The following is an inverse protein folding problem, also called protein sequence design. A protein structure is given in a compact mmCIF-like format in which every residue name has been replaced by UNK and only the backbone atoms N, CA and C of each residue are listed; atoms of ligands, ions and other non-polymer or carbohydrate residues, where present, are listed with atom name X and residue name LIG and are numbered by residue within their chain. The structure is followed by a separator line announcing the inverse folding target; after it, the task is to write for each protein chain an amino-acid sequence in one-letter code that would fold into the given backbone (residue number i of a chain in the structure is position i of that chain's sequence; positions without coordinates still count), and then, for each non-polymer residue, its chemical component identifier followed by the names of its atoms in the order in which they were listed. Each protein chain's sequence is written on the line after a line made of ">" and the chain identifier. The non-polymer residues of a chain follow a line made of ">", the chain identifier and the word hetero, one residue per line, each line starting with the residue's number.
data_IF_981038500011
#
_entry.id   IF_981038500011
#
_cell.length_a   1.000
_cell.length_b   1.000
_cell.length_c   1.000
_cell.angle_alpha   90.00
_cell.angle_beta   90.00
_cell.angle_gamma   90.00
#
_symmetry.space_group_name_H-M   'P 1'
#
loop_
_entity.id
_entity.type
_entity.pdbx_description
1 polymer ?
#
# COMPACT_ATOMS: atom_id res chain seq x y z
N UNK A 1 21.26 2.61 -21.57
CA UNK A 1 19.61 2.27 -21.55
C UNK A 1 18.93 3.55 -21.17
N UNK A 2 18.59 4.30 -22.12
CA UNK A 2 17.55 5.35 -21.46
C UNK A 2 16.60 4.94 -20.81
N UNK A 3 16.31 4.87 -19.80
CA UNK A 3 14.55 4.40 -19.63
C UNK A 3 13.57 5.97 -19.94
N UNK A 4 13.41 6.47 -20.97
CA UNK A 4 12.19 7.51 -20.97
C UNK A 4 10.70 6.62 -19.95
N UNK A 5 10.90 7.44 -19.15
CA UNK A 5 9.43 7.02 -17.70
C UNK A 5 8.67 8.26 -18.47
N UNK A 6 7.47 7.55 -19.64
CA UNK A 6 6.46 8.50 -19.82
C UNK A 6 5.87 9.01 -18.71
N UNK A 7 5.70 10.51 -19.29
CA UNK A 7 5.02 11.09 -17.35
C UNK A 7 3.70 11.53 -17.40
N UNK A 8 3.09 10.45 -18.25
CA UNK A 8 1.64 10.43 -18.03
C UNK A 8 1.44 9.40 -17.08
N UNK A 9 1.93 8.78 -16.62
CA UNK A 9 1.18 7.72 -15.56
C UNK A 9 1.62 8.11 -14.10
N UNK A 10 2.74 8.86 -14.09
CA UNK A 10 3.17 9.41 -12.76
C UNK A 10 1.69 10.32 -11.90
N UNK A 11 1.61 10.09 -10.76
CA UNK A 11 0.51 10.07 -9.78
C UNK A 11 0.80 11.47 -9.23
N UNK A 12 2.05 11.11 -8.36
CA UNK A 12 2.50 12.08 -7.40
C UNK A 12 3.90 11.66 -7.32
N UNK A 13 5.06 12.84 -6.82
CA UNK A 13 6.39 12.57 -6.89
C UNK A 13 6.53 13.07 -4.98
N UNK A 14 7.36 12.30 -4.23
CA UNK A 14 7.85 12.50 -3.20
C UNK A 14 9.51 13.25 -3.48
N UNK A 15 10.08 13.45 -2.22
CA UNK A 15 11.58 13.86 -2.32
C UNK A 15 12.45 13.08 -2.58
N UNK A 16 11.97 11.24 -2.47
CA UNK A 16 12.67 10.18 -3.10
C UNK A 16 11.92 9.53 -4.08
N UNK A 17 10.40 9.43 -4.12
CA UNK A 17 9.73 8.43 -4.56
C UNK A 17 8.90 9.34 -5.76
N UNK A 18 8.87 8.26 -6.50
CA UNK A 18 7.75 8.71 -8.01
C UNK A 18 6.64 7.90 -6.98
N UNK A 19 5.36 7.79 -7.12
CA UNK A 19 4.12 7.14 -7.52
C UNK A 19 3.39 6.82 -8.65
N UNK A 20 2.79 5.83 -9.52
CA UNK A 20 2.95 5.74 -10.71
C UNK A 20 1.73 4.95 -10.63
N UNK A 21 0.76 4.70 -11.60
CA UNK A 21 0.28 3.60 -12.11
C UNK A 21 0.90 2.14 -12.30
N UNK A 22 0.47 1.16 -12.14
CA UNK A 22 1.04 -0.19 -12.38
C UNK A 22 1.00 -0.53 -13.99
N UNK A 23 1.99 -0.92 -14.63
CA UNK A 23 2.00 -1.44 -16.22
C UNK A 23 2.24 -2.86 -15.89
N UNK A 24 2.13 -3.20 -17.27
CA UNK A 24 1.96 -4.88 -17.46
C UNK A 24 3.31 -5.77 -17.31
N UNK A 25 4.66 -4.73 -17.39
CA UNK A 25 6.16 -5.02 -16.94
C UNK A 25 6.44 -5.49 -15.57
N UNK A 26 5.80 -4.36 -14.54
CA UNK A 26 5.99 -4.62 -13.26
C UNK A 26 5.96 -6.22 -12.68
N UNK A 27 4.84 -7.06 -12.86
CA UNK A 27 4.91 -8.90 -12.79
C UNK A 27 6.02 -8.99 -11.64
N UNK A 28 7.34 -9.12 -12.56
CA UNK A 28 8.48 -9.38 -11.82
C UNK A 28 8.87 -8.54 -10.26
N UNK A 29 9.08 -7.31 -11.11
CA UNK A 29 9.25 -5.92 -9.63
C UNK A 29 8.01 -6.37 -8.38
N UNK A 30 7.16 -6.92 -8.44
CA UNK A 30 6.07 -7.32 -7.61
C UNK A 30 6.26 -8.54 -6.99
N UNK A 31 6.25 -9.85 -7.68
CA UNK A 31 7.14 -10.90 -7.32
C UNK A 31 7.91 -10.88 -6.14
N UNK A 32 8.78 -9.90 -6.75
CA UNK A 32 10.02 -9.82 -5.74
C UNK A 32 10.15 -9.47 -4.15
N UNK A 33 8.68 -9.06 -4.32
CA UNK A 33 8.35 -8.93 -2.59
C UNK A 33 7.03 -9.84 -2.31
N UNK A 34 6.18 -9.93 -2.96
CA UNK A 34 4.59 -10.26 -2.59
C UNK A 34 5.12 -11.98 -2.75
N UNK A 35 6.09 -12.82 -3.56
CA UNK A 35 6.82 -13.96 -3.03
C UNK A 35 7.29 -14.66 -2.11
N UNK A 36 7.67 -13.20 -1.42
CA UNK A 36 8.46 -13.63 0.20
C UNK A 36 7.82 -13.56 1.22
N UNK A 37 7.51 -14.46 1.30
CA UNK A 37 7.46 -15.19 3.17
C UNK A 37 7.30 -14.27 3.61
N UNK A 38 8.96 -14.06 4.20
CA UNK A 38 8.89 -12.74 5.48
C UNK A 38 8.40 -11.63 5.09
N UNK A 39 8.30 -11.14 3.71
CA UNK A 39 7.59 -9.45 3.27
C UNK A 39 6.65 -9.93 3.39
N UNK A 40 5.65 -10.65 3.67
CA UNK A 40 3.86 -11.17 3.35
C UNK A 40 3.62 -11.98 4.87
N UNK A 41 4.38 -11.99 6.03
CA UNK A 41 4.49 -12.45 7.03
C UNK A 41 3.25 -11.74 7.99
N UNK A 42 3.19 -10.47 8.05
CA UNK A 42 2.06 -9.72 8.17
C UNK A 42 0.37 -9.64 7.20
N UNK A 43 1.14 -9.79 6.23
CA UNK A 43 0.20 -9.93 5.62
C UNK A 43 -1.43 -10.76 5.17
N UNK A 44 -2.59 -10.44 5.02
CA UNK A 44 -3.90 -11.35 5.04
C UNK A 44 -3.31 -12.31 3.71
N UNK A 45 -2.52 -11.89 2.74
CA UNK A 45 -2.74 -12.75 1.22
C UNK A 45 -0.85 -12.93 1.66
N UNK A 46 -0.43 -13.87 0.57
CA UNK A 46 1.03 -14.07 0.08
C UNK A 46 1.35 -15.57 1.05
N UNK A 47 2.49 -15.51 0.79
CA UNK A 47 3.29 -15.18 -0.84
C UNK A 47 2.98 -15.83 -1.78
N UNK A 48 2.42 -14.75 -2.38
CA UNK A 48 1.89 -15.25 -3.91
C UNK A 48 3.07 -15.95 -4.72
N UNK A 49 2.31 -16.67 -5.28
CA UNK A 49 2.83 -17.46 -6.38
C UNK A 49 2.86 -16.80 -7.95
N UNK A 50 3.48 -16.67 -9.13
CA UNK A 50 3.56 -15.57 -10.35
C UNK A 50 2.59 -15.35 -10.72
N UNK A 51 1.52 -16.36 -11.05
CA UNK A 51 -0.03 -16.57 -11.41
C UNK A 51 -0.92 -15.07 -10.63
N UNK A 52 -1.13 -15.56 -9.48
CA UNK A 52 -1.37 -14.57 -8.67
C UNK A 52 -1.20 -13.14 -8.71
N UNK A 53 0.08 -12.91 -8.94
CA UNK A 53 1.19 -11.53 -8.89
C UNK A 53 0.83 -11.16 -10.28
N UNK A 54 0.72 -11.98 -11.40
CA UNK A 54 -0.33 -11.21 -12.77
C UNK A 54 -1.10 -10.80 -12.18
N UNK A 55 -2.23 -11.69 -12.08
CA UNK A 55 -3.57 -11.19 -11.84
C UNK A 55 -3.52 -10.31 -10.85
N UNK A 56 -3.42 -9.80 -10.06
CA UNK A 56 -2.59 -8.56 -8.71
C UNK A 56 -2.64 -7.94 -9.93
N UNK A 57 -1.47 -7.38 -11.01
CA UNK A 57 -1.08 -6.54 -11.88
C UNK A 57 -2.17 -6.11 -12.71
N UNK A 58 -2.57 -6.90 -13.25
CA UNK A 58 -3.89 -7.20 -14.31
C UNK A 58 -4.82 -6.47 -13.47
N UNK A 59 -5.36 -6.72 -12.26
CA UNK A 59 -6.58 -6.38 -11.77
C UNK A 59 -6.09 -4.79 -11.25
N UNK A 60 -5.14 -4.31 -11.11
CA UNK A 60 -4.51 -2.87 -10.89
C UNK A 60 -4.98 -2.34 -12.35
N UNK A 61 -4.64 -2.83 -13.86
CA UNK A 61 -4.48 -2.05 -14.97
C UNK A 61 -6.27 -1.94 -15.07
N UNK A 62 -7.13 -2.91 -14.65
CA UNK A 62 -8.62 -3.14 -15.06
C UNK A 62 -8.94 -1.77 -14.11
N UNK A 63 -8.33 -1.32 -12.56
CA UNK A 63 -9.03 -0.32 -11.72
C UNK A 63 -8.54 1.18 -12.40
N UNK A 64 -7.51 1.51 -13.34
CA UNK A 64 -7.26 2.56 -14.04
C UNK A 64 -8.35 3.20 -14.78
N UNK A 65 -9.27 2.24 -15.25
CA UNK A 65 -10.16 2.84 -15.64
C UNK A 65 -11.74 2.66 -15.79
N UNK A 66 -11.97 2.12 -14.41
CA UNK A 66 -13.31 1.64 -13.92
C UNK A 66 -13.89 3.22 -13.51
N UNK A 67 -14.93 3.45 -13.83
CA UNK A 67 -15.84 4.16 -13.45
C UNK A 67 -16.96 4.04 -12.69
N UNK A 68 -17.25 4.59 -11.21
CA UNK A 68 -16.63 5.28 -10.62
C UNK A 68 -14.92 4.76 -10.36
N UNK A 69 -14.33 5.18 -10.04
CA UNK A 69 -12.95 4.16 -9.33
C UNK A 69 -12.59 4.69 -8.06
N UNK A 70 -12.43 3.35 -7.52
CA UNK A 70 -12.22 3.70 -5.99
C UNK A 70 -11.48 2.90 -5.95
N UNK A 71 -10.11 2.37 -6.19
CA UNK A 71 -9.23 1.50 -5.91
C UNK A 71 -8.32 2.58 -6.95
N UNK A 72 -7.47 2.86 -5.73
CA UNK A 72 -5.98 4.14 -5.92
C UNK A 72 -4.69 3.44 -5.49
N UNK A 73 -4.15 2.40 -6.35
CA UNK A 73 -3.18 1.34 -5.52
C UNK A 73 -2.54 1.85 -6.52
N UNK A 74 -0.99 2.33 -5.93
CA UNK A 74 0.10 2.63 -6.95
C UNK A 74 1.46 1.68 -6.56
N UNK A 75 2.38 1.71 -7.86
CA UNK A 75 3.43 1.65 -7.82
C UNK A 75 4.32 2.39 -7.11
N UNK A 76 4.98 2.36 -5.90
CA UNK A 76 5.86 3.34 -5.56
C UNK A 76 7.93 2.52 -6.07
N UNK A 77 7.62 3.89 -6.77
CA UNK A 77 9.56 3.89 -7.46
C UNK A 77 10.75 4.75 -7.06
N UNK A 78 12.01 3.99 -6.39
CA UNK A 78 12.80 5.08 -5.91
C UNK A 78 13.24 5.96 -7.31
N UNK A 79 12.89 7.46 -7.17
CA UNK A 79 13.56 8.29 -8.22
C UNK A 79 14.60 8.53 -9.27
N UNK A 80 15.62 8.15 -8.37
CA UNK A 80 17.18 7.96 -8.34
C UNK A 80 17.54 6.63 -9.57
N UNK A 81 16.46 5.78 -9.80
CA UNK A 81 16.57 4.49 -10.26
C UNK A 81 15.46 3.97 -11.12
N UNK A 82 14.31 4.42 -11.08
CA UNK A 82 13.21 4.06 -11.48
C UNK A 82 12.49 2.64 -10.93
N UNK A 83 13.37 2.04 -9.78
CA UNK A 83 13.28 0.63 -9.20
C UNK A 83 12.22 1.07 -8.50
N UNK A 84 11.06 -0.21 -8.85
CA UNK A 84 9.72 -0.51 -8.23
C UNK A 84 10.11 -1.17 -6.86
N UNK A 85 10.01 -0.55 -5.67
CA UNK A 85 10.00 -1.23 -4.07
C UNK A 85 8.81 -1.70 -3.34
N UNK A 86 7.46 -1.45 -3.90
CA UNK A 86 6.24 -1.79 -3.34
C UNK A 86 5.38 -0.90 -3.82
N UNK A 87 4.38 -1.46 -3.18
CA UNK A 87 2.78 -0.49 -3.77
C UNK A 87 1.99 -0.01 -2.39
N UNK A 88 1.71 1.35 -2.90
CA UNK A 88 0.94 2.05 -1.89
C UNK A 88 -1.00 2.62 -2.58
N UNK A 89 -1.98 1.93 -1.80
CA UNK A 89 -2.75 2.42 -1.98
C UNK A 89 -3.93 3.19 -0.72
N UNK A 90 -4.84 3.71 -1.88
CA UNK A 90 -6.47 4.37 -1.52
C UNK A 90 -7.05 4.03 -1.52
N UNK A 91 -7.86 2.37 -1.06
CA UNK A 91 -9.29 2.28 -0.94
C UNK A 91 -10.17 3.19 -0.49
N UNK A 92 -11.00 3.69 -1.40
CA UNK A 92 -12.37 4.66 -0.86
C UNK A 92 -13.78 3.74 -0.40
N UNK A 93 -14.03 4.12 0.50
CA UNK A 93 -15.55 3.43 0.80
C UNK A 93 -16.62 3.93 -0.36
N UNK A 94 -17.88 3.35 0.35
CA UNK A 94 -19.17 3.23 -0.49
C UNK A 94 -19.31 4.98 -0.37
N UNK A 95 -19.81 4.94 1.06
CA UNK A 95 -19.74 6.55 1.54
C UNK A 95 -19.17 7.86 0.59
N UNK A 96 -18.60 7.51 0.28
CA UNK A 96 -17.07 8.62 -0.14
C UNK A 96 -16.79 9.70 0.78
N UNK A 97 -17.02 9.05 1.74
CA UNK A 97 -16.36 10.11 2.55
C UNK A 97 -15.04 9.43 3.73
N UNK A 98 -15.05 8.77 3.49
CA UNK A 98 -14.15 7.72 4.12
C UNK A 98 -12.73 6.60 3.30
N UNK A 99 -11.85 6.41 3.45
CA UNK A 99 -10.91 5.39 2.72
C UNK A 99 -9.89 4.73 3.46
N UNK A 100 -9.60 3.70 3.19
CA UNK A 100 -8.66 2.96 3.50
C UNK A 100 -6.95 2.96 3.32
N UNK A 101 -5.77 3.28 3.65
CA UNK A 101 -4.65 3.29 3.23
C UNK A 101 -4.27 1.66 3.34
N UNK A 102 -3.35 1.30 2.74
CA UNK A 102 -2.72 -0.20 2.45
C UNK A 102 -1.60 0.10 2.00
N UNK A 103 -0.37 -0.65 1.78
CA UNK A 103 1.17 -0.15 1.86
C UNK A 103 1.67 -2.05 1.80
N UNK A 104 2.63 -2.05 0.89
CA UNK A 104 3.70 -2.65 0.93
C UNK A 104 5.11 -2.82 0.36
N UNK A 105 6.53 -2.48 1.19
CA UNK A 105 7.53 -2.49 0.65
C UNK A 105 8.24 -3.60 0.87
N UNK A 106 9.08 -3.64 -0.05
CA UNK A 106 10.18 -4.64 -0.39
C UNK A 106 11.32 -4.62 0.79
N UNK A 107 11.13 -6.11 1.30
CA UNK A 107 12.14 -6.00 2.72
C UNK A 107 13.51 -5.49 2.52
N UNK A 108 14.13 -5.44 1.11
CA UNK A 108 15.65 -4.99 0.84
C UNK A 108 15.20 -3.45 1.00
N UNK A 109 13.98 -2.76 1.57
CA UNK A 109 14.28 -1.02 1.71
C UNK A 109 13.82 -1.26 2.74
N UNK A 110 13.30 -2.14 3.55
CA UNK A 110 12.79 -1.47 5.25
C UNK A 110 13.94 -0.48 5.84
N UNK A 111 13.12 0.28 7.00
CA UNK A 111 13.77 1.09 7.86
C UNK A 111 14.96 2.47 6.61
N UNK A 112 14.49 2.38 6.00
CA UNK A 112 14.87 3.50 5.07
C UNK A 112 13.69 4.85 4.93
N UNK A 113 12.47 4.78 5.58
CA UNK A 113 11.71 5.15 5.80
C UNK A 113 10.80 6.32 4.96
N UNK A 114 10.60 4.74 3.46
CA UNK A 114 10.25 4.63 1.91
C UNK A 114 8.95 5.24 2.04
N UNK A 115 8.42 3.69 3.46
CA UNK A 115 6.53 3.56 3.41
C UNK A 115 6.07 4.68 4.14
N UNK A 116 6.84 5.78 5.09
CA UNK A 116 5.96 6.49 5.61
C UNK A 116 6.15 7.99 4.82
N UNK A 117 7.20 8.19 3.97
CA UNK A 117 7.18 8.71 3.27
C UNK A 117 5.81 8.86 1.68
N UNK A 118 5.55 7.69 1.01
CA UNK A 118 4.95 7.61 0.51
C UNK A 118 3.96 7.58 0.79
N UNK A 119 3.43 6.84 2.20
CA UNK A 119 2.01 7.13 2.48
C UNK A 119 1.47 8.49 2.97
N UNK A 120 2.19 9.48 3.85
CA UNK A 120 2.30 11.05 3.52
C UNK A 120 1.73 11.63 2.56
N UNK A 121 2.40 11.60 1.16
CA UNK A 121 1.93 11.35 -0.13
C UNK A 121 0.27 11.11 -0.21
N UNK A 122 0.21 9.53 -0.24
CA UNK A 122 -1.02 8.93 -0.34
C UNK A 122 -2.22 9.81 0.52
N UNK A 123 -1.77 9.92 1.78
CA UNK A 123 -2.46 11.29 2.37
C UNK A 123 -2.92 12.16 2.34
N UNK A 124 -2.39 12.93 1.75
CA UNK A 124 -2.35 14.28 1.00
C UNK A 124 -3.34 13.94 -0.42
N UNK A 125 -2.82 13.17 -1.20
CA UNK A 125 -3.80 13.15 -2.32
C UNK A 125 -4.82 12.24 -1.90
N UNK A 126 -5.70 11.22 -0.51
CA UNK A 126 -6.74 11.42 -0.75
C UNK A 126 -7.44 12.47 -0.04
N UNK A 127 -7.19 13.17 1.02
CA UNK A 127 -7.76 14.37 1.57
C UNK A 127 -8.01 15.57 0.29
N UNK A 128 -6.96 16.09 -0.56
CA UNK A 128 -7.22 17.30 -1.46
C UNK A 128 -7.42 16.75 -2.74
N UNK A 129 -7.62 15.73 -3.21
CA UNK A 129 -7.84 15.03 -4.51
C UNK A 129 -8.92 14.35 -4.42
N UNK A 130 -9.74 13.41 -3.56
CA UNK A 130 -10.52 12.47 -3.25
C UNK A 130 -11.68 13.04 -2.27
N UNK A 131 -11.48 14.47 -1.13
CA UNK A 131 -11.92 14.92 -0.62
C UNK A 131 -12.66 13.81 0.54
N UNK A 132 -11.56 13.21 1.07
CA UNK A 132 -12.12 12.13 2.24
C UNK A 132 -12.01 13.32 3.66
N UNK A 133 -12.82 12.54 4.34
CA UNK A 133 -13.33 13.17 5.86
C UNK A 133 -12.25 12.33 6.28
N UNK A 134 -12.46 11.28 6.83
CA UNK A 134 -11.68 9.89 7.24
C UNK A 134 -10.29 9.25 6.38
N UNK A 135 -9.08 8.87 6.53
CA UNK A 135 -8.55 7.83 6.26
C UNK A 135 -7.84 6.99 7.66
N UNK A 136 -8.48 5.60 7.30
CA UNK A 136 -8.42 4.80 8.09
C UNK A 136 -6.99 4.25 7.57
N UNK A 137 -6.31 3.27 8.68
CA UNK A 137 -4.82 2.08 8.72
C UNK A 137 -5.48 0.82 9.16
N UNK A 138 -4.52 -0.11 9.18
CA UNK A 138 -4.32 -1.58 10.21
C UNK A 138 -3.40 -1.87 9.88
N UNK A 139 -2.97 -2.69 10.81
CA UNK A 139 -1.72 -3.87 10.76
C UNK A 139 -2.11 -4.95 11.84
N UNK A 140 -1.49 -5.81 11.77
CA UNK A 140 -1.13 -6.69 12.48
C UNK A 140 -0.65 -6.26 13.84
N UNK A 141 -1.47 -7.00 14.87
CA UNK A 141 -0.28 -6.29 16.17
C UNK A 141 0.71 -6.49 16.28
N UNK A 142 1.46 -7.56 15.75
CA UNK A 142 2.73 -7.66 15.96
C UNK A 142 3.82 -7.13 14.53
N UNK A 143 3.15 -6.44 13.66
CA UNK A 143 3.83 -6.10 13.14
C UNK A 143 4.22 -4.40 13.50
N UNK A 144 5.15 -4.62 14.14
CA UNK A 144 5.78 -2.85 14.73
C UNK A 144 6.56 -1.70 13.84
N UNK A 145 6.66 -2.44 12.31
CA UNK A 145 6.89 -1.58 11.51
C UNK A 145 6.12 -0.16 10.80
N UNK A 146 4.89 -1.06 10.85
CA UNK A 146 4.06 -0.49 10.19
C UNK A 146 3.13 0.18 11.35
N UNK A 147 3.14 -0.10 12.52
CA UNK A 147 3.23 0.47 13.73
C UNK A 147 3.62 2.05 13.93
N UNK A 148 4.61 1.93 13.94
CA UNK A 148 5.42 3.14 13.81
C UNK A 148 5.20 3.87 12.82
N UNK A 149 5.25 3.17 11.32
CA UNK A 149 4.59 4.25 10.31
C UNK A 149 3.38 4.94 10.52
N UNK A 150 2.35 4.30 10.95
CA UNK A 150 0.79 4.85 11.66
C UNK A 150 1.18 6.09 12.59
N UNK A 151 1.69 5.97 13.56
CA UNK A 151 2.18 6.73 14.18
C UNK A 151 2.95 8.19 13.79
N UNK A 152 4.17 7.68 12.88
CA UNK A 152 4.84 9.10 12.36
C UNK A 152 4.01 9.67 11.50
N UNK A 153 2.73 9.26 10.69
CA UNK A 153 2.15 9.78 10.10
C UNK A 153 0.84 10.41 10.68
N UNK A 154 0.86 10.66 12.60
CA UNK A 154 0.27 11.24 13.17
C UNK A 154 -1.40 10.52 12.84
N UNK A 155 -1.56 9.71 12.60
CA UNK A 155 -2.74 8.54 12.43
C UNK A 155 -2.93 8.31 13.92
N UNK A 156 -4.31 8.70 15.05
CA UNK A 156 -4.82 8.50 15.80
C UNK A 156 -4.87 7.44 16.23
N UNK A 157 -4.71 6.24 17.19
CA UNK A 157 -4.72 4.94 17.71
C UNK A 157 -6.33 4.84 18.41
N UNK A 158 -7.12 3.94 17.67
CA UNK A 158 -8.14 4.22 17.60
C UNK A 158 -8.75 2.59 18.97
N UNK A 159 -7.75 1.84 18.40
CA UNK A 159 -7.95 0.39 19.32
C UNK A 159 -7.33 -1.04 18.67
N UNK A 160 -7.53 -1.89 19.76
CA UNK A 160 -7.03 -3.30 19.03
C UNK A 160 -7.78 -4.24 19.05
N UNK A 161 -8.17 -4.82 18.03
CA UNK A 161 -9.03 -5.88 17.80
C UNK A 161 -8.68 -7.27 18.34
N UNK A 162 -8.69 -7.92 19.19
CA UNK A 162 -7.93 -9.28 19.35
C UNK A 162 -8.97 -10.41 18.98
N UNK A 163 -7.72 -11.08 18.40
CA UNK A 163 -7.90 -12.22 17.54
C UNK A 163 -9.00 -12.11 16.17
N UNK A 164 -9.66 -11.20 15.93
CA UNK A 164 -10.41 -10.67 14.60
C UNK A 164 -9.78 -11.18 13.24
N UNK A 165 -9.23 -11.23 13.09
CA UNK A 165 -8.82 -12.03 11.74
C UNK A 165 -8.22 -13.87 11.69
N UNK A 166 -8.91 -14.51 10.85
CA UNK A 166 -8.51 -15.58 10.64
C UNK A 166 -7.72 -15.88 8.81
N UNK A 167 -6.64 -15.20 9.34
CA UNK A 167 -5.23 -15.28 7.91
C UNK A 167 -4.62 -16.90 7.99
N UNK A 168 -4.16 -16.90 6.56
CA UNK A 168 -3.06 -17.69 5.89
C UNK A 168 -1.85 -17.10 6.16
N UNK A 169 -0.86 -17.88 7.39
CA UNK A 169 0.68 -17.77 7.37
C UNK A 169 0.74 -18.80 7.22
N UNK A 170 2.08 -18.77 5.85
CA UNK A 170 2.27 -20.03 5.46
C UNK A 170 1.46 -21.24 5.06
N UNK A 171 1.64 -22.18 5.53
CA UNK A 171 0.86 -23.19 5.80
C UNK A 171 -0.11 -23.51 6.88
N UNK A 172 -0.36 -22.55 7.53
CA UNK A 172 -1.38 -22.70 8.67
C UNK A 172 -2.53 -21.36 8.20
N UNK A 173 -3.42 -21.87 9.12
CA UNK A 173 -4.34 -20.81 9.48
C UNK A 173 -4.42 -20.06 10.86
N UNK A 174 -4.06 -19.24 11.29
CA UNK A 174 -4.20 -18.27 13.12
C UNK A 174 -5.41 -17.17 12.67
N UNK A 175 -5.39 -17.26 13.97
CA UNK A 175 -6.18 -15.71 14.71
C UNK A 175 -5.23 -14.70 14.66
N UNK A 176 -5.43 -13.60 14.07
CA UNK A 176 -4.16 -12.32 14.57
C UNK A 176 -5.27 -11.30 14.91
N UNK A 177 -4.65 -10.31 15.94
CA UNK A 177 -5.28 -9.62 16.46
C UNK A 177 -4.89 -8.21 15.33
N UNK A 178 -5.55 -7.09 15.67
CA UNK A 178 -5.21 -6.21 14.12
C UNK A 178 -5.45 -4.58 14.95
N UNK A 179 -4.44 -3.92 15.31
CA UNK A 179 -4.55 -2.45 15.37
C UNK A 179 -5.51 -1.40 14.66
N UNK A 180 -5.88 -0.82 14.50
CA UNK A 180 -6.73 0.07 13.70
C UNK A 180 -5.69 1.76 14.14
N UNK A 181 -6.08 2.38 13.19
CA UNK A 181 -5.67 4.25 13.34
C UNK A 181 -6.47 4.45 12.45
N UNK A 182 -6.77 5.97 12.50
CA UNK A 182 -7.40 6.76 11.38
C UNK A 182 -6.58 8.22 11.57
N UNK A 183 -6.60 9.09 10.40
CA UNK A 183 -6.31 10.46 10.58
C UNK A 183 -7.95 11.60 9.83
N UNK A 184 -8.33 11.93 10.42
CA UNK A 184 -9.28 13.22 9.91
C UNK A 184 -8.62 14.35 9.29
N UNK A 185 -9.20 15.07 8.01
CA UNK A 185 -9.02 16.02 7.19
C UNK A 185 -8.59 16.96 8.13
N UNK A 186 -8.84 17.01 9.64
CA UNK A 186 -9.34 18.57 10.04
C UNK A 186 -7.76 18.62 11.57
N UNK A 187 -7.56 17.11 11.58
CA UNK A 187 -6.17 16.67 12.34
C UNK A 187 -4.42 17.38 11.66
#
# INVERSE_FOLDING_TARGET
>A
MNFEISFDFIIFETERLLLREFNADDVDAVYAYAGDAENTIYMDWGPANREEVRNFVQSRLAQQIMEPRRIFDFAVCIKATGRLIGSMGLFLGDDGQQAELGYTINKAFWGKGYASEAAKGMLQYGFMTHNQHRISARCDSMNTASDRVMQRLGMRFEGEAKSAEYVRVRARRQWRSVKHYALLQLD
#
